data_IF_320204934736
#
_entry.id   IF_320204934736
#
_cell.length_a   1.000
_cell.length_b   1.000
_cell.length_c   1.000
_cell.angle_alpha   90.00
_cell.angle_beta   90.00
_cell.angle_gamma   90.00
#
_symmetry.space_group_name_H-M   'P 1'
#
loop_
_entity.id
_entity.type
_entity.pdbx_description
1 polymer ?
#
# COMPACT_ATOMS: atom_id res chain seq x y z
N UNK A 1 9.94 6.69 13.69
CA UNK A 1 8.91 7.10 13.24
C UNK A 1 8.06 5.98 12.89
N UNK A 2 6.74 5.75 12.76
CA UNK A 2 6.13 5.06 11.84
C UNK A 2 5.92 5.07 10.81
N UNK A 3 5.50 3.92 10.24
CA UNK A 3 5.38 4.08 8.22
C UNK A 3 4.22 3.50 8.37
N UNK A 4 3.91 3.79 6.50
CA UNK A 4 2.76 3.25 6.21
C UNK A 4 3.01 2.55 4.78
N UNK A 5 3.06 1.45 4.78
CA UNK A 5 2.72 0.68 3.46
C UNK A 5 1.24 1.01 2.81
N UNK A 6 1.69 1.20 1.22
CA UNK A 6 0.56 1.37 1.11
C UNK A 6 0.40 0.55 -0.91
N UNK A 7 -1.04 0.75 -1.43
CA UNK A 7 -0.96 0.13 -2.90
C UNK A 7 -1.52 1.24 -3.56
N UNK A 8 -1.47 2.23 -4.53
CA UNK A 8 -2.39 2.85 -5.25
C UNK A 8 -2.39 1.98 -6.58
N UNK A 9 -3.42 2.52 -7.60
CA UNK A 9 -3.67 2.53 -9.03
C UNK A 9 -3.28 3.14 -9.64
N UNK A 10 -2.27 3.50 -10.33
CA UNK A 10 -1.62 4.46 -11.00
C UNK A 10 -1.92 3.90 -12.93
N UNK A 11 -2.73 4.67 -13.36
CA UNK A 11 -2.93 4.70 -14.73
C UNK A 11 -2.76 2.65 -15.04
N UNK A 12 -3.54 2.14 -14.01
CA UNK A 12 -3.69 0.60 -14.62
C UNK A 12 -2.70 0.01 -13.61
N UNK A 13 -1.63 0.13 -12.97
CA UNK A 13 -0.93 -0.27 -12.60
C UNK A 13 -0.88 -0.28 -11.03
N UNK A 14 -0.63 -1.11 -9.93
CA UNK A 14 -0.29 -0.85 -8.79
C UNK A 14 1.07 -1.01 -8.27
N UNK A 15 1.04 0.82 -7.90
CA UNK A 15 2.26 0.76 -7.07
C UNK A 15 2.49 0.74 -5.61
N UNK A 16 3.61 0.01 -5.16
CA UNK A 16 3.47 -0.09 -3.82
C UNK A 16 4.33 0.33 -3.17
N UNK A 17 4.22 1.33 -2.35
CA UNK A 17 5.17 2.31 -1.44
C UNK A 17 5.17 2.36 0.19
N UNK A 18 6.32 3.10 0.80
CA UNK A 18 6.15 3.57 2.26
C UNK A 18 6.10 5.33 2.31
N UNK A 19 5.47 5.38 3.43
CA UNK A 19 5.73 6.93 3.65
C UNK A 19 5.32 6.91 5.07
N UNK A 20 5.87 8.37 5.68
CA UNK A 20 5.38 8.79 6.72
C UNK A 20 3.90 9.64 6.98
N UNK A 21 3.30 10.01 5.43
CA UNK A 21 2.53 10.78 5.82
C UNK A 21 1.53 10.14 3.87
N UNK A 22 0.88 9.94 4.43
CA UNK A 22 -0.04 9.31 3.01
C UNK A 22 -0.66 10.13 2.61
N UNK A 23 -0.98 10.96 3.38
CA UNK A 23 -2.36 12.48 2.55
C UNK A 23 -0.95 12.98 1.65
N UNK A 24 -0.15 13.34 2.06
CA UNK A 24 1.23 13.88 1.14
C UNK A 24 1.81 13.31 0.00
N UNK A 25 1.43 12.17 0.15
CA UNK A 25 2.08 11.40 -0.12
C UNK A 25 1.48 11.48 -1.30
N UNK A 26 0.24 10.94 -1.63
CA UNK A 26 -1.01 10.80 -2.84
C UNK A 26 -0.85 12.13 -3.52
N UNK A 27 -1.10 13.51 -2.68
CA UNK A 27 -1.00 14.58 -3.37
C UNK A 27 0.44 14.88 -4.21
N UNK A 28 1.17 14.13 -4.09
CA UNK A 28 2.52 14.50 -4.62
C UNK A 28 2.44 13.39 -6.21
N UNK A 29 1.64 12.37 -6.33
CA UNK A 29 0.87 11.14 -7.11
C UNK A 29 -0.03 11.57 -7.85
N UNK A 30 -0.79 13.02 -7.99
CA UNK A 30 -2.16 13.59 -8.32
C UNK A 30 -2.96 12.86 -8.10
N UNK A 31 -3.14 12.22 -6.76
CA UNK A 31 -4.10 11.68 -5.66
C UNK A 31 -4.62 10.70 -6.77
N UNK A 32 -4.31 9.61 -6.82
CA UNK A 32 -4.41 8.13 -7.32
C UNK A 32 -5.22 7.57 -6.50
N UNK A 33 -5.82 6.36 -7.06
CA UNK A 33 -7.42 5.85 -6.09
C UNK A 33 -6.17 4.94 -4.61
N UNK A 34 -6.20 5.09 -3.42
CA UNK A 34 -5.74 4.71 -2.97
C UNK A 34 -6.59 3.04 -2.37
N UNK A 35 -5.58 1.71 -2.48
CA UNK A 35 -6.28 0.61 -2.91
C UNK A 35 -5.81 -0.20 -1.39
N UNK A 36 -5.36 0.21 -0.87
CA UNK A 36 -4.82 -0.54 0.39
C UNK A 36 -3.98 0.26 1.16
N UNK A 37 -4.11 -0.19 2.73
CA UNK A 37 -3.01 0.70 2.99
C UNK A 37 -2.56 -0.36 4.48
N UNK A 38 -1.29 -0.28 5.16
CA UNK A 38 -1.07 -1.58 5.92
C UNK A 38 -0.28 -0.24 7.42
N UNK A 39 -0.25 -0.61 8.37
CA UNK A 39 0.58 0.29 9.44
C UNK A 39 -0.94 0.77 10.42
N UNK A 40 0.25 2.42 10.97
CA UNK A 40 2.06 2.61 10.90
C UNK A 40 2.52 0.75 11.80
N UNK A 41 3.65 1.21 11.30
CA UNK A 41 4.05 0.17 11.59
C UNK A 41 6.42 0.47 11.27
N UNK A 42 7.09 -0.14 12.44
CA UNK A 42 8.29 0.58 12.56
C UNK A 42 8.93 0.42 10.83
N UNK A 43 10.09 1.32 10.55
CA UNK A 43 10.58 1.34 9.57
C UNK A 43 11.28 -0.04 8.87
N UNK A 44 11.98 -0.70 9.70
CA UNK A 44 12.26 -2.12 9.23
C UNK A 44 10.42 -2.85 8.73
N UNK A 45 10.49 -2.88 9.75
CA UNK A 45 8.60 -4.20 9.12
C UNK A 45 8.14 -3.17 7.92
N UNK A 46 8.20 -2.03 7.87
CA UNK A 46 7.40 -1.38 6.46
C UNK A 46 8.72 -1.75 5.34
N UNK A 47 9.72 -2.04 5.57
CA UNK A 47 10.78 -1.55 4.50
C UNK A 47 10.39 -3.51 3.61
N UNK A 48 10.77 -4.11 4.59
CA UNK A 48 10.37 -6.00 4.53
C UNK A 48 9.01 -6.05 4.18
N UNK A 49 8.11 -5.78 4.47
CA UNK A 49 6.54 -5.39 3.93
C UNK A 49 6.07 -5.24 2.51
N UNK A 50 6.86 -3.83 2.29
CA UNK A 50 7.02 -3.37 1.10
C UNK A 50 7.81 -4.16 -0.21
N UNK A 51 9.16 -5.16 0.11
CA UNK A 51 9.60 -5.68 -0.70
C UNK A 51 8.78 -6.42 -0.70
N UNK A 52 8.07 -7.67 0.24
CA UNK A 52 7.12 -8.94 0.10
C UNK A 52 6.01 -8.33 -1.17
N UNK A 53 6.00 -7.24 -0.44
CA UNK A 53 4.04 -7.11 -1.54
C UNK A 53 4.91 -6.63 -3.09
N UNK A 54 6.02 -6.23 -3.01
CA UNK A 54 6.47 -5.54 -4.48
C UNK A 54 7.05 -6.89 -5.40
N UNK A 55 7.03 -8.46 -4.04
CA UNK A 55 7.93 -9.36 -5.23
C UNK A 55 6.51 -9.77 -5.27
N UNK A 56 5.37 -9.98 -5.10
CA UNK A 56 4.01 -10.81 -5.62
C UNK A 56 4.03 -10.40 -7.30
N UNK A 57 2.93 -10.97 -7.68
CA UNK A 57 2.44 -11.07 -8.96
C UNK A 57 0.96 -10.01 -8.96
N UNK A 58 0.88 -9.40 -10.29
CA UNK A 58 -0.44 -8.29 -9.74
C UNK A 58 -1.90 -9.13 -9.20
N UNK A 59 -2.13 -10.70 -9.48
CA UNK A 59 -3.09 -11.46 -9.03
C UNK A 59 -3.38 -11.19 -7.51
N UNK A 60 -2.02 -11.28 -7.30
CA UNK A 60 -1.81 -11.39 -5.65
C UNK A 60 -2.19 -10.39 -4.72
N UNK A 61 -1.23 -9.40 -5.98
CA UNK A 61 -1.72 -7.78 -5.06
C UNK A 61 -2.98 -7.02 -5.24
N UNK A 62 -3.83 -7.69 -6.34
CA UNK A 62 -4.88 -7.60 -6.20
C UNK A 62 -5.88 -7.97 -5.07
N UNK A 63 -5.73 -9.46 -4.92
CA UNK A 63 -6.30 -9.71 -3.90
C UNK A 63 -6.05 -9.08 -2.54
N UNK A 64 -5.35 -8.67 -2.23
CA UNK A 64 -4.84 -8.41 -1.12
C UNK A 64 -5.94 -6.61 -0.82
N UNK A 65 -5.81 -5.69 -2.17
CA UNK A 65 -6.60 -4.79 -2.24
C UNK A 65 -7.81 -5.31 -2.03
N UNK A 66 -8.37 -6.56 -2.40
CA UNK A 66 -10.26 -6.87 -2.43
C UNK A 66 -10.20 -7.31 -1.14
N UNK A 67 -9.41 -7.90 -0.01
CA UNK A 67 -9.17 -8.12 0.74
C UNK A 67 -9.91 -7.20 1.81
N UNK A 68 -11.17 -6.79 2.05
CA UNK A 68 -11.51 -6.06 2.76
C UNK A 68 -11.92 -6.28 4.06
N UNK A 69 -11.57 -5.89 5.60
CA UNK A 69 -11.79 -6.38 6.42
C UNK A 69 -13.08 -6.76 7.38
N UNK A 70 -13.56 -6.14 6.42
CA UNK A 70 -14.92 -6.04 6.11
C UNK A 70 -15.36 -7.21 6.33
N UNK A 71 -15.29 -7.46 6.05
CA UNK A 71 -15.35 -8.84 5.75
C UNK A 71 -15.32 -9.63 6.91
N UNK A 72 -14.77 -8.94 7.45
CA UNK A 72 -15.45 -9.37 8.24
C UNK A 72 -16.24 -9.83 9.13
N UNK A 73 -16.73 -9.06 8.79
CA UNK A 73 -17.55 -9.49 9.35
C UNK A 73 -18.14 -9.96 9.75
#
# INVERSE_FOLDING_TARGET
MDRLVYIVDKSGKLYVGITTDIDNRLRQHGNPPLLHKEGPMINVEAVNRERQIKGWNREKKQSLCEKMPEKQM
#
